data_IF_934899583456
#
_entry.id   IF_934899583456
#
_cell.length_a   1.000
_cell.length_b   1.000
_cell.length_c   1.000
_cell.angle_alpha   90.00
_cell.angle_beta   90.00
_cell.angle_gamma   90.00
#
_symmetry.space_group_name_H-M   'P 1'
#
loop_
_entity.id
_entity.type
_entity.pdbx_description
1 polymer ?
#
# COMPACT_ATOMS: atom_id res chain seq x y z
N UNK A 1 -5.09 -13.26 -22.83
CA UNK A 1 -3.80 -12.27 -22.77
C UNK A 1 -3.31 -12.52 -24.77
N UNK A 2 -3.41 -11.82 -25.46
CA UNK A 2 -3.03 -12.38 -27.12
C UNK A 2 -1.69 -11.41 -26.90
N UNK A 3 -1.01 -11.77 -26.17
CA UNK A 3 0.67 -11.39 -26.80
C UNK A 3 1.06 -11.17 -28.14
N UNK A 4 1.08 -10.59 -28.55
CA UNK A 4 1.34 -10.94 -30.51
C UNK A 4 2.87 -11.08 -30.70
N UNK A 5 3.99 -11.83 -29.80
CA UNK A 5 5.05 -11.54 -30.18
C UNK A 5 5.74 -12.71 -30.90
N UNK A 6 4.94 -14.00 -30.86
CA UNK A 6 5.23 -15.10 -31.71
C UNK A 6 4.09 -15.55 -32.25
N UNK A 7 3.79 -15.44 -33.55
CA UNK A 7 3.01 -15.90 -34.91
C UNK A 7 3.63 -17.14 -35.46
N UNK A 8 3.79 -18.15 -35.37
CA UNK A 8 3.70 -19.80 -36.11
C UNK A 8 4.70 -20.39 -35.05
N UNK A 9 4.57 -20.31 -33.78
CA UNK A 9 5.44 -21.11 -32.15
C UNK A 9 4.33 -21.98 -31.90
N UNK A 10 4.68 -23.05 -31.15
CA UNK A 10 3.54 -23.86 -30.61
C UNK A 10 3.48 -23.45 -29.28
N UNK A 11 2.05 -23.77 -28.93
CA UNK A 11 1.48 -22.22 -27.97
C UNK A 11 2.34 -22.46 -26.33
N UNK A 12 2.61 -23.90 -26.48
CA UNK A 12 3.87 -24.14 -25.05
C UNK A 12 4.93 -23.55 -25.16
N UNK A 13 5.19 -23.26 -26.46
CA UNK A 13 6.79 -22.93 -26.63
C UNK A 13 6.68 -21.30 -26.28
N UNK A 14 5.71 -20.58 -26.33
CA UNK A 14 4.95 -19.66 -26.76
C UNK A 14 5.04 -19.05 -24.82
N UNK A 15 4.04 -20.19 -24.48
CA UNK A 15 3.91 -19.72 -23.31
C UNK A 15 5.43 -19.46 -22.46
N UNK A 16 6.10 -21.10 -22.63
CA UNK A 16 7.69 -20.73 -22.11
C UNK A 16 8.65 -19.96 -22.43
N UNK A 17 8.61 -18.99 -23.26
CA UNK A 17 9.86 -17.90 -23.67
C UNK A 17 8.84 -16.75 -23.20
N UNK A 18 7.10 -16.59 -23.05
CA UNK A 18 6.50 -15.18 -22.47
C UNK A 18 7.29 -15.36 -20.70
N UNK A 19 7.08 -16.51 -20.18
CA UNK A 19 7.25 -16.45 -19.10
C UNK A 19 8.87 -16.43 -18.00
N UNK A 20 9.94 -17.29 -19.55
CA UNK A 20 10.98 -16.61 -19.17
C UNK A 20 11.56 -15.04 -18.94
N UNK A 21 10.75 -14.19 -20.64
CA UNK A 21 10.99 -12.82 -20.58
C UNK A 21 10.09 -11.69 -19.38
N UNK A 22 9.11 -12.41 -18.68
CA UNK A 22 8.44 -12.03 -17.35
C UNK A 22 9.49 -12.00 -16.31
N UNK A 23 10.06 -13.44 -16.28
CA UNK A 23 10.75 -13.34 -14.72
C UNK A 23 12.33 -12.31 -15.23
N UNK A 24 12.52 -12.34 -16.82
CA UNK A 24 14.13 -11.42 -16.80
C UNK A 24 13.89 -10.45 -16.85
N UNK A 25 12.55 -9.66 -17.13
CA UNK A 25 11.90 -8.08 -16.69
C UNK A 25 11.97 -7.99 -15.10
N UNK A 26 10.99 -8.61 -14.55
CA UNK A 26 11.28 -8.56 -13.00
C UNK A 26 12.56 -8.77 -12.48
N UNK A 27 13.48 -9.32 -13.06
CA UNK A 27 14.77 -9.40 -12.35
C UNK A 27 15.36 -8.17 -12.64
N UNK A 28 15.19 -7.52 -13.68
CA UNK A 28 15.97 -6.38 -13.98
C UNK A 28 15.58 -4.90 -13.11
N UNK A 29 13.89 -5.43 -13.39
CA UNK A 29 13.49 -3.85 -12.02
C UNK A 29 13.53 -4.17 -10.78
N UNK A 30 14.06 -5.38 -10.12
CA UNK A 30 14.68 -5.80 -9.07
C UNK A 30 16.23 -5.07 -8.80
N UNK A 31 16.90 -5.39 -9.90
CA UNK A 31 18.44 -4.70 -9.99
C UNK A 31 18.33 -2.96 -10.15
N UNK A 32 17.16 -2.63 -10.67
CA UNK A 32 17.17 -1.13 -11.31
C UNK A 32 16.34 -0.27 -9.71
N UNK A 33 15.71 -0.93 -8.88
CA UNK A 33 15.60 -0.79 -7.81
C UNK A 33 16.47 -1.22 -6.73
N UNK A 34 17.86 -1.90 -6.52
CA UNK A 34 18.31 -2.19 -5.54
C UNK A 34 19.24 -0.99 -5.96
N UNK A 35 19.81 -0.88 -7.33
CA UNK A 35 20.58 0.39 -7.60
C UNK A 35 20.08 1.86 -7.31
N UNK A 36 18.75 1.99 -7.31
CA UNK A 36 18.10 3.10 -6.83
C UNK A 36 18.10 2.89 -5.13
N UNK A 37 17.96 1.98 -4.69
CA UNK A 37 18.08 2.20 -2.80
C UNK A 37 19.95 2.66 -2.64
N UNK A 38 20.58 2.00 -3.81
CA UNK A 38 22.75 1.79 -3.05
C UNK A 38 22.71 3.65 -3.42
N UNK A 39 22.42 4.42 -4.40
CA UNK A 39 22.58 5.71 -5.04
C UNK A 39 21.32 6.86 -5.16
N UNK A 40 20.20 6.29 -4.82
CA UNK A 40 19.15 6.92 -5.42
C UNK A 40 18.57 7.54 -4.36
N UNK A 41 17.63 7.99 -4.12
CA UNK A 41 16.08 8.20 -3.40
C UNK A 41 15.21 7.59 -3.51
N UNK A 42 14.51 7.07 -2.24
CA UNK A 42 12.86 6.32 -2.52
C UNK A 42 13.40 5.04 -2.63
N UNK A 43 14.09 4.50 -3.13
CA UNK A 43 14.44 2.91 -3.52
C UNK A 43 13.42 2.62 -4.67
N UNK A 44 12.88 1.10 -4.09
CA UNK A 44 12.10 0.41 -4.80
C UNK A 44 10.60 1.22 -4.93
N UNK A 45 10.29 2.12 -3.92
CA UNK A 45 8.77 2.92 -4.27
C UNK A 45 9.05 3.66 -5.44
N UNK A 46 9.93 4.11 -5.84
CA UNK A 46 9.88 5.34 -6.92
C UNK A 46 9.64 4.40 -7.89
N UNK A 47 10.20 3.20 -8.29
CA UNK A 47 10.03 2.73 -9.56
C UNK A 47 8.83 2.26 -9.94
N UNK A 48 7.84 1.71 -8.73
CA UNK A 48 6.43 1.53 -8.53
C UNK A 48 5.49 3.16 -8.37
N UNK A 49 6.27 4.05 -8.31
CA UNK A 49 5.61 5.40 -8.30
C UNK A 49 5.69 5.30 -9.72
N UNK A 50 6.84 5.71 -10.82
CA UNK A 50 6.37 5.90 -11.87
C UNK A 50 5.93 4.80 -12.76
N UNK A 51 5.85 3.48 -12.57
CA UNK A 51 5.17 2.46 -13.24
C UNK A 51 3.49 3.00 -12.99
N UNK A 52 3.44 3.61 -11.64
CA UNK A 52 2.07 4.28 -11.66
C UNK A 52 1.40 5.18 -12.32
N UNK A 53 2.17 6.29 -12.38
CA UNK A 53 1.83 7.37 -13.08
C UNK A 53 1.84 7.26 -14.53
N UNK A 54 2.90 6.20 -14.78
CA UNK A 54 2.73 5.67 -16.31
C UNK A 54 1.30 5.08 -17.11
N UNK A 55 0.90 4.29 -15.73
CA UNK A 55 -0.54 3.54 -16.11
C UNK A 55 -1.75 4.64 -15.85
N UNK A 56 -1.81 5.45 -14.91
CA UNK A 56 -3.01 5.99 -14.51
C UNK A 56 -4.23 6.88 -16.14
N UNK A 57 -2.74 7.77 -16.43
CA UNK A 57 -3.94 8.48 -17.74
C UNK A 57 -4.38 7.32 -19.28
N UNK A 58 -3.78 6.24 -18.80
CA UNK A 58 -4.51 5.01 -19.94
C UNK A 58 -5.37 4.32 -19.15
N UNK A 59 -5.76 4.57 -18.21
CA UNK A 59 -6.95 4.10 -17.11
C UNK A 59 -7.72 4.81 -17.40
N UNK A 60 -7.98 6.08 -17.53
CA UNK A 60 -8.78 7.03 -17.30
C UNK A 60 -9.29 6.88 -18.59
N UNK A 61 -8.58 7.46 -19.61
CA UNK A 61 -8.74 7.57 -21.39
C UNK A 61 -9.83 5.71 -21.47
N UNK A 62 -9.05 4.87 -21.10
CA UNK A 62 -10.16 3.82 -21.63
C UNK A 62 -10.88 3.72 -20.91
N UNK A 63 -11.02 3.82 -19.91
CA UNK A 63 -12.69 3.79 -18.89
C UNK A 63 -13.60 4.90 -19.82
N UNK A 64 -13.02 6.10 -19.56
CA UNK A 64 -14.00 7.26 -20.67
C UNK A 64 -14.63 6.38 -22.10
N UNK A 65 -13.45 6.14 -22.90
CA UNK A 65 -13.79 5.45 -24.08
C UNK A 65 -14.81 4.60 -23.96
N UNK A 66 -14.81 3.23 -23.18
CA UNK A 66 -15.93 1.98 -22.81
C UNK A 66 -16.94 2.78 -22.28
N UNK A 67 -17.06 3.94 -21.24
CA UNK A 67 -18.21 4.26 -20.46
C UNK A 67 -18.95 5.16 -21.73
N UNK A 68 -18.34 5.42 -22.94
CA UNK A 68 -19.14 6.69 -23.30
C UNK A 68 -19.04 7.82 -22.07
N UNK A 69 -18.20 8.32 -21.18
CA UNK A 69 -18.86 9.30 -20.24
C UNK A 69 -18.43 10.98 -20.64
N UNK A 70 -19.37 11.64 -20.97
CA UNK A 70 -19.56 12.56 -20.91
C UNK A 70 -18.32 13.78 -19.94
N UNK A 71 -17.72 15.07 -20.36
CA UNK A 71 -17.59 15.72 -19.80
C UNK A 71 -17.97 16.08 -18.45
N UNK A 72 -19.85 16.13 -18.20
CA UNK A 72 -20.18 16.41 -17.24
C UNK A 72 -20.25 15.61 -16.03
N UNK A 73 -20.16 14.01 -16.21
CA UNK A 73 -19.27 13.01 -15.48
C UNK A 73 -17.83 13.32 -14.97
N UNK A 74 -17.08 13.62 -15.92
CA UNK A 74 -15.79 13.49 -16.01
C UNK A 74 -15.16 14.76 -14.83
N UNK A 75 -15.78 16.21 -15.37
CA UNK A 75 -15.17 17.10 -14.23
C UNK A 75 -15.53 16.83 -12.92
N UNK A 76 -16.94 16.03 -12.35
CA UNK A 76 -16.94 16.14 -10.58
C UNK A 76 -16.43 14.56 -10.48
N UNK A 77 -15.78 13.79 -11.49
CA UNK A 77 -14.77 12.62 -10.69
C UNK A 77 -13.42 12.99 -10.99
N UNK A 78 -13.07 14.23 -11.26
CA UNK A 78 -11.44 14.81 -11.04
C UNK A 78 -11.42 15.68 -9.83
N UNK A 79 -12.91 16.52 -9.73
CA UNK A 79 -12.94 16.70 -8.17
C UNK A 79 -12.63 15.85 -7.15
N UNK A 80 -13.71 15.02 -7.30
CA UNK A 80 -13.92 14.05 -6.30
C UNK A 80 -12.62 13.57 -5.87
N UNK A 81 -11.80 12.81 -6.78
CA UNK A 81 -10.33 12.77 -6.82
C UNK A 81 -9.58 13.20 -6.14
N UNK A 82 -9.39 14.58 -6.48
CA UNK A 82 -8.56 15.63 -5.91
C UNK A 82 -8.91 15.69 -4.42
N UNK A 83 -9.98 16.02 -4.04
CA UNK A 83 -10.80 15.57 -2.56
C UNK A 83 -10.31 14.61 -2.22
N UNK A 84 -10.43 13.24 -2.36
CA UNK A 84 -9.09 12.08 -2.09
C UNK A 84 -8.29 12.10 -1.64
N UNK A 85 -7.44 12.57 -2.67
CA UNK A 85 -5.88 13.10 -2.63
C UNK A 85 -5.58 13.70 -1.57
N UNK A 86 -6.41 14.78 -1.33
CA UNK A 86 -6.26 16.19 -0.34
C UNK A 86 -6.04 15.12 0.88
N UNK A 87 -7.30 14.79 1.46
CA UNK A 87 -7.52 13.82 2.54
C UNK A 87 -6.34 12.41 3.12
N UNK A 88 -6.42 12.04 1.79
CA UNK A 88 -5.29 11.00 2.05
C UNK A 88 -3.57 11.56 2.33
N UNK A 89 -3.48 12.88 1.81
CA UNK A 89 -2.10 13.53 2.22
C UNK A 89 -1.87 13.92 3.76
N UNK A 90 -3.05 14.76 4.21
CA UNK A 90 -3.65 14.96 5.45
C UNK A 90 -3.43 13.68 6.29
N UNK A 91 -4.49 12.51 6.36
CA UNK A 91 -4.21 11.57 6.87
C UNK A 91 -2.82 10.83 7.16
N UNK A 92 -2.44 10.70 5.85
CA UNK A 92 -0.71 10.26 5.90
C UNK A 92 0.25 11.15 6.85
N UNK A 93 0.20 12.84 7.05
CA UNK A 93 0.92 12.87 7.88
C UNK A 93 0.54 12.99 9.27
N UNK A 94 -0.69 12.80 9.66
CA UNK A 94 -1.37 12.78 10.55
C UNK A 94 -0.65 11.53 11.72
N UNK A 95 0.18 12.15 13.10
CA UNK A 95 0.83 11.47 14.04
C UNK A 95 0.76 11.58 15.42
N UNK A 96 0.21 10.30 15.79
CA UNK A 96 -0.39 10.11 17.31
C UNK A 96 1.86 10.39 18.15
N UNK A 97 1.85 11.06 19.21
CA UNK A 97 2.92 11.64 19.47
C UNK A 97 3.19 11.19 20.99
N UNK A 98 3.83 10.41 21.44
CA UNK A 98 4.05 10.08 22.66
C UNK A 98 5.38 10.50 23.96
N UNK A 99 4.74 11.04 24.57
CA UNK A 99 6.18 11.55 25.09
C UNK A 99 6.16 10.61 26.14
N UNK A 100 8.82 11.03 25.46
CA UNK A 100 9.29 9.93 25.96
C UNK A 100 10.26 10.71 26.87
N UNK A 101 10.88 9.96 27.82
CA UNK A 101 11.82 10.36 28.69
C UNK A 101 13.23 9.52 28.44
N UNK A 102 14.04 10.77 28.27
CA UNK A 102 15.59 9.94 28.11
C UNK A 102 16.93 10.30 29.83
N UNK A 103 17.12 9.22 29.86
CA UNK A 103 18.18 9.35 30.97
C UNK A 103 18.97 10.75 31.40
N UNK A 104 19.86 10.78 30.19
CA UNK A 104 20.60 11.49 30.11
C UNK A 104 20.60 12.93 29.87
N UNK A 105 18.94 13.74 29.28
CA UNK A 105 18.79 14.85 28.65
C UNK A 105 18.12 15.55 29.67
N UNK A 106 18.75 16.97 29.90
CA UNK A 106 18.51 18.07 30.62
C UNK A 106 16.57 17.98 30.67
N UNK A 107 16.22 18.28 31.52
CA UNK A 107 14.70 18.51 31.63
C UNK A 107 14.28 20.21 30.98
N UNK A 108 15.28 20.88 30.35
CA UNK A 108 14.55 21.64 29.51
C UNK A 108 14.06 21.25 27.97
N UNK A 109 15.13 20.49 27.54
CA UNK A 109 14.48 19.42 26.11
C UNK A 109 13.52 18.35 26.32
N UNK A 110 12.94 18.05 27.19
CA UNK A 110 11.93 17.23 27.41
C UNK A 110 10.54 17.14 26.48
N UNK A 111 10.31 18.67 26.35
CA UNK A 111 9.19 18.24 25.22
C UNK A 111 9.53 18.32 23.82
N UNK A 112 10.71 18.07 23.75
CA UNK A 112 11.32 17.57 22.18
C UNK A 112 11.28 15.94 22.12
N UNK A 113 11.24 15.70 23.01
CA UNK A 113 11.04 13.78 23.24
C UNK A 113 10.27 13.35 23.13
N UNK A 114 9.42 13.10 21.89
CA UNK A 114 8.70 12.34 21.64
C UNK A 114 8.64 11.01 20.64
N UNK A 115 8.14 9.85 20.73
CA UNK A 115 8.06 8.74 19.85
C UNK A 115 6.71 9.09 18.83
N UNK A 116 7.12 9.38 17.48
CA UNK A 116 5.91 9.88 16.68
C UNK A 116 5.34 8.37 16.34
N UNK A 117 3.95 7.69 16.37
CA UNK A 117 3.51 6.76 15.24
C UNK A 117 1.97 7.63 14.11
N UNK A 118 2.53 6.69 13.30
CA UNK A 118 1.48 7.22 11.79
C UNK A 118 -0.43 7.29 12.44
N UNK A 119 -0.90 7.94 12.19
CA UNK A 119 -2.13 7.42 12.47
C UNK A 119 -2.58 6.11 11.56
N UNK A 120 -2.02 6.08 10.33
CA UNK A 120 -2.56 4.90 9.60
C UNK A 120 -1.12 4.16 9.12
N UNK A 121 -0.68 3.27 10.44
CA UNK A 121 0.53 2.64 10.19
C UNK A 121 0.72 1.79 9.15
N UNK A 122 -0.30 1.11 8.72
CA UNK A 122 -0.18 -0.11 7.18
C UNK A 122 -0.09 1.00 6.05
N UNK A 123 0.02 1.95 6.23
CA UNK A 123 -0.13 2.84 4.82
C UNK A 123 -1.04 2.22 3.61
N UNK A 124 -0.66 2.78 2.41
CA UNK A 124 -1.12 2.11 1.41
C UNK A 124 -0.89 0.69 0.95
N UNK A 125 -0.28 -0.05 1.60
CA UNK A 125 0.29 -1.21 0.84
C UNK A 125 -0.65 -2.61 0.82
N UNK A 126 -2.14 -2.93 2.13
CA UNK A 126 -2.93 -3.15 2.46
C UNK A 126 -3.97 -3.33 1.06
N UNK A 127 -4.22 -2.28 0.20
CA UNK A 127 -5.03 -2.08 -1.05
C UNK A 127 -4.65 -2.57 -2.24
N UNK A 128 -3.00 -2.86 -1.93
CA UNK A 128 -2.49 -3.81 -3.68
C UNK A 128 -2.71 -4.99 -3.43
N UNK A 129 -2.14 -5.84 -2.29
CA UNK A 129 -2.22 -7.01 -1.33
C UNK A 129 -3.84 -7.54 -1.70
N UNK A 130 -4.37 -7.20 -0.68
CA UNK A 130 -6.02 -6.97 -0.82
C UNK A 130 -6.53 -7.63 -2.31
N UNK A 131 -6.24 -6.85 -3.18
CA UNK A 131 -6.67 -7.14 -5.07
C UNK A 131 -6.05 -8.15 -5.49
N UNK A 132 -4.79 -8.57 -4.95
CA UNK A 132 -4.31 -9.82 -5.15
C UNK A 132 -4.64 -11.28 -4.72
N UNK A 133 -4.45 -10.80 -3.32
CA UNK A 133 -4.99 -12.22 -2.29
C UNK A 133 -6.38 -12.28 -2.98
N UNK A 134 -7.32 -11.80 -3.03
CA UNK A 134 -9.04 -11.89 -3.63
C UNK A 134 -8.94 -12.40 -5.05
N UNK A 135 -8.20 -12.50 -5.93
CA UNK A 135 -8.31 -12.71 -6.94
C UNK A 135 -7.38 -14.40 -6.73
N UNK A 136 -6.35 -15.27 -5.76
CA UNK A 136 -6.37 -16.39 -5.68
C UNK A 136 -7.54 -17.12 -5.74
N UNK A 137 -8.30 -17.30 -4.66
CA UNK A 137 -9.21 -18.32 -4.78
C UNK A 137 -9.99 -18.71 -6.17
N UNK A 138 -10.26 -17.39 -6.81
CA UNK A 138 -10.76 -17.55 -7.98
C UNK A 138 -9.86 -18.40 -9.26
N UNK A 139 -8.91 -18.09 -9.64
CA UNK A 139 -7.33 -19.06 -9.81
C UNK A 139 -7.35 -20.14 -9.58
N UNK A 140 -7.79 -20.71 -8.52
CA UNK A 140 -7.71 -22.05 -7.77
C UNK A 140 -8.79 -22.62 -8.37
N UNK A 141 -9.60 -22.36 -8.39
CA UNK A 141 -11.24 -22.52 -8.90
C UNK A 141 -11.30 -22.82 -10.51
N UNK A 142 -10.51 -22.10 -11.39
CA UNK A 142 -10.23 -22.06 -12.08
C UNK A 142 -9.32 -23.14 -12.69
N UNK A 143 -8.34 -23.41 -11.82
CA UNK A 143 -7.11 -24.52 -12.39
C UNK A 143 -8.44 -25.92 -12.09
N UNK A 144 -9.04 -25.85 -10.93
CA UNK A 144 -9.80 -27.16 -10.72
C UNK A 144 -10.61 -27.34 -11.60
N UNK A 145 -11.25 -26.49 -12.52
CA UNK A 145 -12.17 -25.86 -12.99
C UNK A 145 -11.62 -26.94 -14.75
N UNK A 146 -10.60 -26.55 -15.01
CA UNK A 146 -9.43 -27.09 -16.05
C UNK A 146 -9.84 -28.74 -16.19
N UNK A 147 -9.06 -28.99 -14.50
CA UNK A 147 -8.71 -30.73 -14.30
C UNK A 147 -10.14 -31.18 -14.18
N UNK A 148 -10.97 -31.02 -13.91
CA UNK A 148 -12.58 -31.36 -14.32
C UNK A 148 -13.36 -30.48 -14.61
N UNK A 149 -14.04 -29.94 -15.70
CA UNK A 149 -14.60 -29.37 -16.24
C UNK A 149 -16.24 -29.57 -16.27
N UNK A 150 -16.77 -30.67 -15.93
CA UNK A 150 -18.03 -30.95 -15.44
C UNK A 150 -18.51 -31.12 -14.34
N UNK A 151 -17.11 -30.21 -13.35
CA UNK A 151 -18.27 -29.75 -12.24
C UNK A 151 -18.60 -28.63 -11.62
N UNK A 152 -19.90 -28.84 -11.92
CA UNK A 152 -20.90 -27.29 -11.79
C UNK A 152 -20.62 -26.63 -10.40
N UNK A 153 -20.01 -27.05 -9.29
CA UNK A 153 -19.54 -26.53 -8.52
C UNK A 153 -18.47 -25.94 -8.55
N UNK A 154 -17.36 -25.73 -9.15
CA UNK A 154 -15.94 -25.15 -9.57
C UNK A 154 -17.00 -24.15 -9.99
N UNK A 155 -17.81 -24.18 -11.43
CA UNK A 155 -18.17 -22.90 -12.12
C UNK A 155 -19.17 -21.96 -11.51
N UNK A 156 -20.21 -22.92 -10.61
CA UNK A 156 -20.69 -21.42 -9.25
C UNK A 156 -19.76 -20.64 -8.76
N UNK A 157 -18.89 -21.47 -7.90
CA UNK A 157 -17.62 -20.77 -7.08
C UNK A 157 -17.11 -19.64 -8.14
N UNK A 158 -16.72 -19.74 -9.14
CA UNK A 158 -15.88 -18.84 -9.82
C UNK A 158 -17.21 -17.76 -10.58
N UNK A 159 -18.12 -17.94 -10.82
CA UNK A 159 -19.23 -16.89 -11.16
C UNK A 159 -19.70 -16.26 -9.60
N UNK A 160 -19.52 -16.80 -8.42
CA UNK A 160 -19.99 -15.71 -7.10
C UNK A 160 -18.34 -15.17 -6.83
N UNK A 161 -17.03 -15.35 -7.38
CA UNK A 161 -15.98 -14.46 -7.34
C UNK A 161 -15.38 -14.05 -8.40
N UNK A 162 -16.04 -13.63 -9.17
CA UNK A 162 -16.23 -12.64 -10.39
C UNK A 162 -15.99 -11.17 -10.06
N UNK A 163 -15.53 -10.58 -10.46
CA UNK A 163 -15.67 -9.01 -9.90
C UNK A 163 -17.13 -8.64 -10.50
N UNK A 164 -17.25 -7.48 -9.43
CA UNK A 164 -18.88 -6.95 -10.02
C UNK A 164 -19.78 -7.97 -9.13
N UNK A 165 -19.40 -8.94 -8.18
CA UNK A 165 -20.16 -9.78 -7.27
C UNK A 165 -20.52 -9.61 -5.93
N UNK A 166 -21.59 -9.49 -5.47
CA UNK A 166 -21.69 -8.85 -4.01
C UNK A 166 -20.82 -10.16 -2.91
N UNK A 167 -20.57 -11.23 -3.16
CA UNK A 167 -19.71 -12.24 -2.68
C UNK A 167 -18.19 -11.97 -2.73
N UNK A 168 -17.78 -11.39 -4.07
CA UNK A 168 -16.33 -11.10 -4.07
C UNK A 168 -15.88 -9.31 -3.41
N UNK A 169 -17.01 -8.33 -3.64
CA UNK A 169 -16.79 -7.25 -2.56
C UNK A 169 -16.88 -7.22 -1.02
N UNK A 170 -17.79 -7.88 -0.68
CA UNK A 170 -17.47 -8.85 0.67
C UNK A 170 -16.05 -9.12 1.48
N UNK A 171 -15.41 -10.27 0.52
CA UNK A 171 -14.26 -10.87 0.62
C UNK A 171 -13.28 -9.80 0.30
N UNK A 172 -13.68 -8.96 -0.63
CA UNK A 172 -12.27 -7.68 -1.05
C UNK A 172 -12.30 -6.63 0.01
N UNK A 173 -13.90 -6.29 0.64
CA UNK A 173 -13.32 -5.68 1.85
C UNK A 173 -13.07 -6.00 3.31
N UNK A 174 -13.36 -6.91 3.20
CA UNK A 174 -12.93 -7.82 4.92
C UNK A 174 -11.19 -8.44 4.75
N UNK A 175 -10.72 -8.63 3.82
CA UNK A 175 -9.57 -8.80 3.37
C UNK A 175 -8.59 -7.47 3.41
N UNK A 176 -9.10 -6.46 3.24
CA UNK A 176 -8.69 -5.09 3.48
C UNK A 176 -8.80 -4.52 4.59
N UNK A 177 -9.56 -4.51 5.13
CA UNK A 177 -9.47 -4.37 6.66
C UNK A 177 -8.79 -5.27 7.34
N UNK A 178 -8.21 -6.57 6.79
CA UNK A 178 -8.15 -7.59 8.05
C UNK A 178 -6.11 -7.15 7.79
N UNK A 179 -6.01 -6.92 6.23
CA UNK A 179 -4.71 -7.01 5.71
C UNK A 179 -4.08 -5.07 6.72
N UNK A 180 -5.11 -4.34 6.53
CA UNK A 180 -5.09 -3.07 7.34
C UNK A 180 -4.43 -3.42 8.50
N UNK A 181 -5.61 -4.02 9.44
CA UNK A 181 -4.40 -4.46 10.86
C UNK A 181 -3.59 -5.20 11.08
N UNK A 182 -3.07 -6.23 9.78
CA UNK A 182 -1.88 -6.88 9.34
C UNK A 182 -0.65 -6.29 9.89
N UNK A 183 -1.06 -5.12 8.89
CA UNK A 183 0.21 -4.34 7.95
C UNK A 183 0.72 -3.43 9.09
N UNK A 184 -0.31 -2.66 9.95
CA UNK A 184 -0.26 -1.95 10.80
C UNK A 184 0.98 -2.59 12.13
N UNK A 185 0.28 -4.02 12.31
CA UNK A 185 1.48 -4.51 13.19
C UNK A 185 2.82 -4.73 12.42
N UNK A 186 2.92 -5.18 11.65
CA UNK A 186 4.36 -5.40 10.66
C UNK A 186 5.31 -3.95 9.89
N UNK A 187 4.32 -3.05 10.55
CA UNK A 187 5.24 -1.60 9.72
C UNK A 187 5.83 -1.19 11.56
N UNK A 188 4.96 -1.65 12.13
CA UNK A 188 5.23 -1.01 14.25
C UNK A 188 5.24 -1.57 14.83
N UNK A 189 6.42 -2.52 14.85
CA UNK A 189 7.04 -3.93 16.37
C UNK A 189 6.80 -2.47 17.72
N UNK A 190 6.25 -3.13 18.13
CA UNK A 190 6.27 -2.53 19.55
C UNK A 190 7.48 -3.44 20.56
N UNK A 191 7.52 -4.66 20.15
CA UNK A 191 9.12 -5.08 20.51
C UNK A 191 10.71 -4.44 19.99
N UNK A 192 10.56 -3.99 18.93
CA UNK A 192 11.47 -3.64 17.90
C UNK A 192 11.60 -1.96 18.82
N UNK A 193 10.35 -1.31 18.43
CA UNK A 193 11.07 -0.29 19.51
C UNK A 193 10.90 0.14 20.84
N UNK A 194 10.49 -1.42 21.64
CA UNK A 194 10.63 -1.05 22.81
C UNK A 194 11.94 -1.43 23.70
N UNK A 195 12.79 -2.49 22.44
CA UNK A 195 13.81 -2.79 22.99
C UNK A 195 15.28 -1.46 22.11
N UNK A 196 15.10 -0.95 21.49
CA UNK A 196 15.25 0.10 20.65
C UNK A 196 15.41 1.45 21.88
N UNK A 197 14.24 1.94 22.38
CA UNK A 197 13.93 2.52 23.83
C UNK A 197 15.08 2.19 24.99
N UNK A 198 14.70 1.13 24.98
CA UNK A 198 16.02 0.46 26.58
C UNK A 198 17.10 0.43 25.96
N UNK A 199 17.61 0.24 24.81
CA UNK A 199 19.33 0.33 24.52
C UNK A 199 19.95 1.92 24.57
N UNK A 200 18.66 2.49 24.17
CA UNK A 200 18.72 4.47 24.15
C UNK A 200 18.55 4.75 25.90
N UNK A 201 18.07 4.02 26.91
CA UNK A 201 17.85 4.62 27.74
C UNK A 201 16.49 5.51 27.50
N UNK A 202 15.65 5.15 27.01
CA UNK A 202 14.47 5.91 26.49
C UNK A 202 13.28 4.96 27.69
N UNK A 203 12.54 5.98 27.85
CA UNK A 203 11.00 5.36 28.79
C UNK A 203 10.02 6.09 28.38
N UNK A 204 8.95 5.44 28.38
CA UNK A 204 7.85 5.81 28.80
C UNK A 204 7.05 6.53 29.91
N UNK A 205 6.88 7.38 30.94
CA UNK A 205 6.50 7.97 31.91
C UNK A 205 4.87 6.99 32.38
N UNK A 206 5.17 6.42 33.67
CA UNK A 206 4.28 5.37 34.34
C UNK A 206 4.55 4.16 33.22
N UNK A 207 5.39 3.81 32.22
CA UNK A 207 5.49 2.33 31.76
C UNK A 207 6.55 1.87 32.04
N UNK A 208 6.94 0.37 32.62
CA UNK A 208 7.81 -0.23 32.92
C UNK A 208 8.79 -0.42 31.81
N UNK A 209 10.24 -0.13 31.45
CA UNK A 209 10.67 -0.26 30.26
C UNK A 209 10.56 -1.95 29.87
N UNK A 210 10.58 -2.46 28.74
CA UNK A 210 10.77 -3.76 28.22
C UNK A 210 9.33 -4.76 27.95
N UNK A 211 8.57 -5.26 28.57
CA UNK A 211 7.88 -6.01 28.05
C UNK A 211 6.57 -5.13 28.04
N UNK A 212 6.13 -4.62 29.14
CA UNK A 212 5.20 -3.15 29.18
C UNK A 212 5.14 -2.69 28.33
N UNK A 213 6.16 -2.22 28.12
CA UNK A 213 6.58 -0.62 27.04
C UNK A 213 5.87 -1.69 25.17
N UNK A 214 6.63 -2.95 25.57
CA UNK A 214 5.73 -3.56 24.06
C UNK A 214 4.11 -3.63 24.24
N UNK A 215 4.06 -4.34 24.97
CA UNK A 215 2.05 -3.82 25.28
C UNK A 215 1.80 -3.18 25.32
N UNK A 216 2.13 -1.84 25.52
CA UNK A 216 1.56 -0.37 25.47
C UNK A 216 1.50 -0.08 23.79
N UNK A 217 2.56 -0.11 23.21
CA UNK A 217 2.67 0.41 21.79
C UNK A 217 1.92 -0.41 21.32
N UNK A 218 2.07 -1.73 21.32
CA UNK A 218 1.21 -2.94 20.54
C UNK A 218 -0.55 -2.77 20.76
N UNK A 219 -1.08 -2.41 22.01
CA UNK A 219 -2.58 -1.80 21.83
C UNK A 219 -2.59 -0.47 21.38
N UNK A 220 -1.65 0.25 21.32
CA UNK A 220 -2.03 1.69 20.69
C UNK A 220 -1.69 1.44 19.27
N UNK A 221 -0.81 0.56 18.81
CA UNK A 221 -1.14 0.34 16.84
C UNK A 221 -2.48 -0.40 16.75
N UNK A 222 -2.65 -1.53 17.79
CA UNK A 222 -4.43 -1.92 17.48
C UNK A 222 -5.42 -0.77 16.89
N UNK A 223 -5.24 0.09 17.98
CA UNK A 223 -6.28 1.20 17.80
C UNK A 223 -5.99 1.99 16.52
N UNK A 224 -4.64 2.37 16.78
CA UNK A 224 -4.33 3.03 15.58
C UNK A 224 -4.83 2.54 13.94
N UNK A 225 -4.31 1.63 14.04
CA UNK A 225 -4.33 0.25 13.13
C UNK A 225 -5.86 0.12 12.90
N UNK A 226 -6.84 0.03 13.73
CA UNK A 226 -8.17 0.30 13.76
C UNK A 226 -9.02 0.81 12.61
N UNK A 227 -8.51 2.66 13.01
CA UNK A 227 -9.09 3.70 12.81
C UNK A 227 -8.01 3.62 11.38
N UNK A 228 -7.09 3.35 11.19
CA UNK A 228 -6.11 3.67 9.69
C UNK A 228 -6.85 2.08 8.63
N UNK A 229 -7.64 0.62 9.29
CA UNK A 229 -8.17 0.25 8.26
C UNK A 229 -9.79 0.71 8.09
N UNK A 230 -10.27 1.20 8.99
CA UNK A 230 -11.34 2.13 8.76
C UNK A 230 -11.69 3.07 7.64
N UNK A 231 -10.67 4.10 7.83
CA UNK A 231 -10.01 4.52 6.86
C UNK A 231 -10.15 3.94 5.35
N UNK A 232 -9.32 3.14 5.53
CA UNK A 232 -8.56 2.45 3.74
C UNK A 232 -10.26 1.79 3.57
N UNK A 233 -10.85 1.10 3.93
CA UNK A 233 -12.31 0.99 4.11
C UNK A 233 -12.95 1.83 2.99
N UNK A 234 -13.79 3.22 3.77
CA UNK A 234 -14.03 4.46 2.93
C UNK A 234 -13.20 5.00 1.99
N UNK A 235 -11.89 5.52 2.23
CA UNK A 235 -11.34 5.55 0.86
C UNK A 235 -10.93 4.54 -0.31
N UNK A 236 -10.25 3.46 -0.12
CA UNK A 236 -10.60 2.40 -1.11
C UNK A 236 -11.73 1.64 -1.03
N UNK A 237 -12.22 0.92 -0.37
CA UNK A 237 -13.55 -0.17 -0.75
C UNK A 237 -14.82 0.80 -1.00
N UNK A 238 -15.52 2.50 -0.37
CA UNK A 238 -16.83 2.49 -0.46
C UNK A 238 -16.88 2.79 -2.48
N UNK A 239 -15.70 3.12 -2.98
CA UNK A 239 -15.60 3.42 -4.44
C UNK A 239 -16.00 1.87 -4.97
N UNK A 240 -15.69 1.31 -4.97
CA UNK A 240 -15.71 -0.61 -4.85
C UNK A 240 -17.49 -1.11 -4.96
N UNK A 241 -17.96 -0.25 -4.40
CA UNK A 241 -19.50 -0.60 -4.27
C UNK A 241 -20.51 -0.02 -5.61
N UNK A 242 -19.59 0.80 -6.27
CA UNK A 242 -20.13 1.53 -7.94
C UNK A 242 -20.17 -0.22 -8.74
N UNK A 243 -19.46 -1.02 -8.42
CA UNK A 243 -18.98 -2.00 -9.28
C UNK A 243 -20.52 -2.88 -9.59
N UNK A 244 -21.38 -3.07 -8.33
CA UNK A 244 -22.18 -3.93 -7.81
C UNK A 244 -23.15 -3.59 -8.82
N UNK A 245 -23.43 -1.73 -9.40
CA UNK A 245 -24.33 -1.15 -10.21
C UNK A 245 -24.17 -1.98 -11.82
N UNK A 246 -22.49 -1.56 -12.14
CA UNK A 246 -21.58 -1.82 -13.67
C UNK A 246 -20.58 -2.41 -13.27
N UNK A 247 -20.17 -3.40 -13.57
CA UNK A 247 -19.05 -3.85 -13.42
C UNK A 247 -17.70 -2.84 -14.42
N UNK A 248 -18.28 -2.64 -15.62
CA UNK A 248 -17.35 -1.46 -16.12
C UNK A 248 -17.03 -0.36 -15.26
N UNK A 249 -17.36 0.04 -14.28
CA UNK A 249 -17.04 1.21 -13.56
C UNK A 249 -15.85 0.16 -12.41
N UNK A 250 -15.19 -0.50 -12.89
CA UNK A 250 -14.21 -1.32 -11.57
C UNK A 250 -12.50 -0.35 -11.77
N UNK A 251 -12.52 -0.01 -13.33
CA UNK A 251 -11.05 0.63 -12.78
C UNK A 251 -10.97 2.63 -12.35
N UNK A 252 -12.52 2.54 -12.80
CA UNK A 252 -12.53 4.30 -12.14
C UNK A 252 -13.04 4.15 -10.52
N UNK A 253 -13.18 2.90 -10.19
CA UNK A 253 -13.32 2.72 -8.79
C UNK A 253 -12.18 2.64 -7.98
N UNK A 254 -11.42 1.98 -8.46
CA UNK A 254 -9.80 1.46 -8.31
C UNK A 254 -8.90 3.57 -7.90
N UNK A 255 -9.28 4.17 -8.65
CA UNK A 255 -8.69 5.61 -8.20
C UNK A 255 -8.50 5.78 -7.59
N UNK A 256 -9.68 6.28 -6.69
CA UNK A 256 -9.37 6.58 -4.97
C UNK A 256 -8.60 5.80 -4.27
N UNK A 257 -8.09 4.66 -4.27
CA UNK A 257 -7.29 3.65 -3.47
C UNK A 257 -5.61 3.73 -4.22
N UNK A 258 -5.83 3.98 -5.65
CA UNK A 258 -4.49 4.30 -6.23
C UNK A 258 -3.79 5.97 -5.77
N UNK A 259 -4.91 6.49 -5.89
CA UNK A 259 -4.09 8.06 -4.80
C UNK A 259 -3.75 7.83 -3.22
N UNK A 260 -4.57 6.32 -2.68
CA UNK A 260 -4.28 6.51 -1.18
C UNK A 260 -2.84 5.99 -1.28
N UNK A 261 -2.31 4.90 -1.94
CA UNK A 261 -0.67 4.20 -2.50
C UNK A 261 -0.20 5.63 -2.40
N UNK A 262 -0.37 5.83 -3.76
CA UNK A 262 0.65 7.43 -4.45
C UNK A 262 0.90 8.26 -3.12
N UNK A 263 -0.01 8.72 -3.06
CA UNK A 263 -0.01 9.55 -1.49
C UNK A 263 1.27 9.27 -0.54
N UNK A 264 0.90 8.10 -0.10
CA UNK A 264 2.13 7.43 0.84
C UNK A 264 3.16 7.33 0.37
N UNK A 265 3.83 6.87 -1.05
CA UNK A 265 4.81 6.94 -1.52
C UNK A 265 5.36 8.30 -1.48
N UNK A 266 4.63 9.48 -1.91
CA UNK A 266 5.47 10.72 -2.18
C UNK A 266 5.50 11.36 -0.39
N UNK A 267 4.85 10.99 0.39
CA UNK A 267 5.41 11.23 1.93
C UNK A 267 6.64 10.59 2.24
N UNK A 268 6.63 9.43 1.82
CA UNK A 268 7.67 8.24 2.46
C UNK A 268 9.01 9.48 1.61
N UNK A 269 9.02 9.18 0.47
CA UNK A 269 9.97 10.02 -0.55
C UNK A 269 10.24 11.39 0.02
N UNK A 270 9.59 11.88 0.36
CA UNK A 270 9.83 13.22 1.24
C UNK A 270 10.66 13.38 2.16
N UNK A 271 9.86 12.58 3.09
CA UNK A 271 10.74 12.45 4.40
C UNK A 271 12.22 11.84 4.27
N UNK A 272 12.65 10.79 3.18
CA UNK A 272 13.77 10.58 3.39
C UNK A 272 14.52 11.52 2.17
N UNK A 273 14.06 12.80 1.31
CA UNK A 273 14.51 13.79 1.10
C UNK A 273 15.12 14.58 2.07
N UNK A 274 14.29 15.42 2.99
CA UNK A 274 13.71 15.71 3.97
C UNK A 274 15.40 15.18 4.96
N UNK A 275 15.69 14.16 5.36
CA UNK A 275 16.58 13.50 6.33
C UNK A 275 18.21 13.10 5.71
N UNK A 276 17.70 13.56 4.56
CA UNK A 276 19.13 13.52 3.89
C UNK A 276 19.38 14.87 3.99
N UNK A 277 18.72 15.91 3.16
CA UNK A 277 18.77 17.56 3.70
C UNK A 277 19.47 17.97 4.99
N UNK A 278 18.70 17.41 6.22
CA UNK A 278 19.37 17.28 7.35
C UNK A 278 20.88 17.18 7.52
N UNK A 279 21.41 15.64 7.36
CA UNK A 279 22.48 14.99 7.08
C UNK A 279 23.58 16.03 6.17
N UNK A 280 23.04 16.33 4.92
CA UNK A 280 24.03 16.97 4.52
C UNK A 280 24.08 18.95 5.16
N UNK A 281 23.07 18.99 6.08
CA UNK A 281 23.23 20.52 6.64
C UNK A 281 24.13 20.54 7.34
N UNK A 282 24.89 19.20 8.26
CA UNK A 282 25.85 19.12 9.45
C UNK A 282 26.99 19.06 9.10
N UNK A 283 27.39 20.25 9.17
CA UNK A 283 28.95 20.05 8.70
C UNK A 283 30.14 19.44 9.65
N UNK A 284 30.25 18.45 9.29
CA UNK A 284 31.31 17.68 10.65
C UNK A 284 32.14 18.30 11.74
N UNK A 285 32.17 18.74 13.20
CA UNK A 285 32.82 19.38 14.15
C UNK A 285 34.46 19.12 13.67
N UNK A 286 34.70 18.64 13.46
CA UNK A 286 35.85 17.49 12.80
C UNK A 286 36.81 17.79 11.78
N UNK A 287 36.09 18.48 11.01
CA UNK A 287 36.52 18.54 9.39
C UNK A 287 38.01 19.57 9.18
N UNK A 288 38.45 19.35 10.30
CA UNK A 288 39.79 19.86 9.96
C UNK A 288 41.12 19.87 11.28
N UNK A 289 41.60 18.52 11.14
CA UNK A 289 42.35 18.49 11.96
C UNK A 289 43.16 17.09 11.24
#
# INVERSE_FOLDING_TARGET
>A
MNLPIVSGVNASLAIFMNTILLIAGTFFLVWLSDLNSLFGIGGSIVILMASMMANLPYQIMDSIEKLGIGWNVLLPLILFSLVFLYVSGVVQRARYRISINKINIHNRFKQYSYLDIMLNPAGGMPFMYAMSLVSIPQYVFMLIQFIHPENKWTSGAIKALTVGRPLWLVIYLLMLFVLGLAFAFVNVSGEQISERMRKSGEYIYGVYPGQETSAYINHLVLRLGFIGALYMLFMAGAPMLIILVNPDYLQLSMIPGTFLIFSGMIYNVNEEMKALKLNTSYTPLFENV
#
